data_IF_672254470853
#
_entry.id   IF_672254470853
#
_cell.length_a   1.000
_cell.length_b   1.000
_cell.length_c   1.000
_cell.angle_alpha   90.00
_cell.angle_beta   90.00
_cell.angle_gamma   90.00
#
_symmetry.space_group_name_H-M   'P 1'
#
loop_
_entity.id
_entity.type
_entity.pdbx_description
1 polymer ?
#
# COMPACT_ATOMS: atom_id res chain seq x y z
N UNK A 1 -25.68 -6.86 -2.62
CA UNK A 1 -24.37 -6.08 -2.99
C UNK A 1 -23.94 -4.75 -2.12
N UNK A 2 -23.20 -4.36 -1.78
CA UNK A 2 -22.99 -3.02 -1.04
C UNK A 2 -22.75 -1.70 -1.77
N UNK A 3 -23.28 -0.52 -1.91
CA UNK A 3 -22.80 0.91 -2.50
C UNK A 3 -21.65 0.66 -2.28
N UNK A 4 -20.62 1.29 -2.38
CA UNK A 4 -19.50 2.36 -2.00
C UNK A 4 -19.78 3.30 -1.33
N UNK A 5 -19.80 4.04 -0.56
CA UNK A 5 -20.42 5.63 -0.29
C UNK A 5 -19.41 6.32 -0.88
N UNK A 6 -20.07 7.64 -0.77
CA UNK A 6 -19.55 8.68 -1.87
C UNK A 6 -18.07 9.16 -0.56
N UNK A 7 -18.81 9.58 0.23
CA UNK A 7 -17.83 9.83 1.77
C UNK A 7 -17.61 8.08 2.40
N UNK A 8 -16.15 8.55 2.88
CA UNK A 8 -15.32 7.13 3.54
C UNK A 8 -15.26 8.23 5.21
N UNK A 9 -16.13 8.11 5.68
CA UNK A 9 -15.53 8.18 7.51
C UNK A 9 -15.32 7.00 7.85
N UNK A 10 -14.46 7.38 8.85
CA UNK A 10 -14.40 5.97 9.89
C UNK A 10 -15.31 6.21 11.36
N UNK A 11 -16.69 6.99 10.87
CA UNK A 11 -17.71 6.63 12.44
C UNK A 11 -18.60 5.93 11.87
N UNK A 12 -18.88 6.38 10.28
CA UNK A 12 -19.91 5.67 9.26
C UNK A 12 -19.25 4.06 8.77
N UNK A 13 -18.46 4.01 8.25
CA UNK A 13 -17.53 3.27 7.44
C UNK A 13 -16.35 3.25 7.41
N UNK A 14 -15.05 2.34 7.92
CA UNK A 14 -13.75 2.31 7.69
C UNK A 14 -13.50 2.13 6.73
N UNK A 15 -12.08 2.97 6.20
CA UNK A 15 -11.41 2.80 5.04
C UNK A 15 -10.85 1.12 4.77
N UNK A 16 -10.54 0.57 5.56
CA UNK A 16 -10.22 -0.97 5.34
C UNK A 16 -11.47 -1.85 5.15
N UNK A 17 -12.27 -1.90 5.22
CA UNK A 17 -13.37 -2.31 5.07
C UNK A 17 -14.06 -2.20 3.64
N UNK A 18 -13.86 -1.15 3.34
CA UNK A 18 -14.39 -0.11 1.84
C UNK A 18 -13.00 -0.86 0.76
N UNK A 19 -12.01 -0.73 1.10
CA UNK A 19 -10.89 -1.46 0.32
C UNK A 19 -10.80 -2.64 0.40
N UNK A 20 -10.78 -3.47 1.86
CA UNK A 20 -11.50 -4.86 1.07
C UNK A 20 -12.49 -5.79 0.36
N UNK A 21 -13.83 -4.77 0.04
CA UNK A 21 -14.70 -4.75 -0.35
C UNK A 21 -13.61 -4.40 -1.53
N UNK A 22 -13.17 -3.51 -2.38
CA UNK A 22 -12.43 -3.28 -3.68
C UNK A 22 -11.81 -4.39 -4.04
N UNK A 23 -10.94 -4.44 -3.01
CA UNK A 23 -9.87 -5.70 -3.57
C UNK A 23 -10.94 -7.14 -3.89
N UNK A 24 -11.59 -7.54 -3.25
CA UNK A 24 -12.49 -8.51 -3.49
C UNK A 24 -13.27 -8.69 -4.80
N UNK A 25 -13.96 -7.15 -5.28
CA UNK A 25 -14.38 -7.14 -6.75
C UNK A 25 -13.30 -7.31 -7.70
N UNK A 26 -12.37 -6.70 -7.10
CA UNK A 26 -10.87 -6.39 -7.98
C UNK A 26 -9.80 -7.90 -8.36
N UNK A 27 -10.41 -9.14 -7.42
CA UNK A 27 -9.78 -10.35 -7.57
C UNK A 27 -8.76 -10.54 -9.44
N UNK A 28 -7.74 -10.91 -9.39
CA UNK A 28 -7.16 -10.79 -10.64
C UNK A 28 -7.26 -9.90 -11.45
N UNK A 29 -7.41 -8.65 -11.12
CA UNK A 29 -6.52 -7.57 -11.76
C UNK A 29 -6.07 -6.72 -11.38
N UNK A 30 -5.52 -5.49 -11.91
CA UNK A 30 -4.34 -4.47 -10.89
C UNK A 30 -4.62 -3.52 -9.83
N UNK A 31 -3.71 -3.26 -8.97
CA UNK A 31 -3.85 -2.56 -8.32
C UNK A 31 -3.09 -1.50 -8.16
N UNK A 32 -2.98 -0.01 -8.23
CA UNK A 32 -2.09 0.63 -7.76
C UNK A 32 -1.96 1.58 -6.71
N UNK A 33 -1.33 1.58 -5.80
CA UNK A 33 -1.58 2.86 -4.47
C UNK A 33 -0.28 4.00 -4.90
N UNK A 34 -0.66 5.18 -4.28
CA UNK A 34 0.32 6.21 -4.24
C UNK A 34 -0.45 7.25 -2.85
N UNK A 35 0.83 6.86 -2.00
CA UNK A 35 0.78 7.50 -0.63
C UNK A 35 1.90 8.16 0.03
N UNK A 36 1.40 9.10 0.41
CA UNK A 36 2.45 9.82 1.65
C UNK A 36 3.50 8.66 2.90
N UNK A 37 2.43 8.00 2.98
CA UNK A 37 3.30 6.62 4.38
C UNK A 37 2.53 5.46 4.35
N UNK A 38 2.96 4.74 4.63
CA UNK A 38 2.21 3.27 4.31
C UNK A 38 2.60 2.61 5.90
N UNK A 39 2.09 2.18 6.71
CA UNK A 39 2.05 1.17 7.83
C UNK A 39 1.92 -0.31 8.24
N UNK A 40 2.20 -0.69 8.54
CA UNK A 40 2.45 -1.94 8.91
C UNK A 40 1.05 -2.48 9.30
N UNK A 41 0.78 -1.33 10.04
CA UNK A 41 -0.93 -2.34 10.65
C UNK A 41 -1.79 -2.21 9.47
N UNK A 42 -1.71 -1.11 8.25
CA UNK A 42 -2.63 -1.26 7.40
C UNK A 42 -2.31 -2.53 6.10
N UNK A 43 -1.04 -2.91 6.11
CA UNK A 43 -0.07 -3.83 5.54
C UNK A 43 -1.48 -5.07 5.94
N UNK A 44 -1.51 -5.25 7.51
CA UNK A 44 -2.02 -6.51 7.85
C UNK A 44 -3.25 -6.43 7.65
N UNK A 45 -4.32 -5.36 7.39
CA UNK A 45 -5.28 -5.28 7.17
C UNK A 45 -6.11 -5.54 5.98
N UNK A 46 -4.95 -5.52 4.91
CA UNK A 46 -5.15 -5.59 3.44
C UNK A 46 -4.81 -6.96 2.70
N UNK A 47 -3.78 -7.33 3.91
CA UNK A 47 -2.29 -8.44 3.11
C UNK A 47 -3.24 -9.55 2.12
N UNK A 48 -4.12 -9.99 2.77
CA UNK A 48 -4.98 -11.10 2.08
C UNK A 48 -6.08 -10.85 0.47
N UNK A 49 -5.91 -9.37 0.62
CA UNK A 49 -6.81 -9.02 -0.70
C UNK A 49 -5.82 -8.57 -1.77
N UNK A 50 -4.62 -7.91 -1.57
CA UNK A 50 -3.87 -7.71 -2.08
C UNK A 50 -2.36 -8.29 -2.58
N UNK A 51 -2.56 -9.83 -2.14
CA UNK A 51 -1.83 -10.72 -2.30
C UNK A 51 -2.84 -11.62 -3.73
N UNK A 52 -4.14 -11.06 -4.04
CA UNK A 52 -5.10 -12.12 -4.67
C UNK A 52 -4.74 -10.94 -6.58
N UNK A 53 -4.05 -9.68 -6.39
CA UNK A 53 -3.82 -8.99 -7.71
C UNK A 53 -3.24 -9.62 -8.39
N UNK A 54 -3.04 -9.49 -9.71
CA UNK A 54 -2.71 -10.05 -11.04
C UNK A 54 -1.28 -8.91 -10.87
N UNK A 55 -1.36 -7.64 -10.22
CA UNK A 55 -0.44 -7.17 -10.37
C UNK A 55 -0.68 -5.36 -9.54
N UNK A 56 0.52 -5.37 -8.69
CA UNK A 56 0.19 -4.54 -7.73
C UNK A 56 1.14 -3.15 -7.98
N UNK A 57 1.34 -2.09 -7.78
CA UNK A 57 2.36 -0.83 -7.62
C UNK A 57 1.83 -0.28 -6.48
N UNK A 58 3.29 0.33 -5.82
CA UNK A 58 3.00 1.34 -4.84
C UNK A 58 4.05 2.45 -4.83
N UNK A 59 3.53 4.02 -5.38
CA UNK A 59 4.47 4.75 -4.99
C UNK A 59 4.23 5.60 -3.69
N UNK A 60 5.44 5.41 -3.19
CA UNK A 60 5.47 5.96 -1.50
C UNK A 60 6.38 7.43 -1.60
N UNK A 61 6.17 8.64 -0.47
CA UNK A 61 6.50 9.40 -0.54
C UNK A 61 8.01 9.10 -0.26
N UNK A 62 8.92 10.06 0.01
CA UNK A 62 10.74 10.26 0.60
C UNK A 62 10.43 11.24 1.79
N UNK A 63 9.14 10.89 2.45
CA UNK A 63 9.28 12.27 3.79
C UNK A 63 9.84 11.31 4.77
N UNK A 64 10.23 12.28 6.00
CA UNK A 64 11.54 11.68 6.59
C UNK A 64 10.84 11.18 7.57
N UNK A 65 10.04 11.54 8.24
CA UNK A 65 9.01 10.09 9.18
C UNK A 65 8.56 8.97 8.55
N UNK A 66 8.26 9.13 7.21
CA UNK A 66 8.17 7.24 6.47
C UNK A 66 9.23 6.35 6.38
N UNK A 67 10.56 7.28 6.59
CA UNK A 67 11.97 6.65 6.49
C UNK A 67 12.16 5.75 8.06
N UNK A 68 11.62 6.51 9.00
CA UNK A 68 11.68 6.01 10.41
C UNK A 68 11.02 4.72 10.61
N UNK A 69 9.54 4.77 10.06
CA UNK A 69 8.64 4.01 10.83
C UNK A 69 8.90 2.88 9.22
N UNK A 70 9.11 2.90 8.16
CA UNK A 70 8.96 1.99 7.24
C UNK A 70 10.23 0.53 7.13
N UNK A 71 11.35 1.21 8.09
CA UNK A 71 12.24 0.67 7.82
C UNK A 71 12.86 0.76 6.08
N UNK A 72 12.57 0.88 5.27
CA UNK A 72 12.46 1.10 3.96
C UNK A 72 13.56 1.70 3.08
N UNK A 73 14.61 1.83 3.65
CA UNK A 73 16.17 2.38 2.85
C UNK A 73 16.26 1.65 1.57
N UNK A 74 16.10 2.75 0.34
CA UNK A 74 16.70 2.21 -0.54
C UNK A 74 15.72 1.46 -1.77
N UNK A 75 15.41 1.49 -2.25
CA UNK A 75 14.85 0.97 -3.55
C UNK A 75 15.00 1.98 -4.87
N UNK A 76 16.76 1.70 -4.82
CA UNK A 76 17.45 2.55 -5.73
C UNK A 76 17.26 1.49 -6.99
N UNK A 77 16.63 1.74 -8.24
CA UNK A 77 16.40 1.20 -9.54
C UNK A 77 18.51 0.77 -9.82
N UNK A 78 18.84 -0.42 -9.00
CA UNK A 78 20.38 -1.48 -9.62
C UNK A 78 20.26 -2.68 -8.89
N UNK A 79 20.83 -3.70 -9.98
CA UNK A 79 20.49 -5.44 -9.57
C UNK A 79 21.67 -5.52 -8.48
N UNK A 80 21.85 -5.07 -7.71
CA UNK A 80 23.64 -4.97 -7.06
C UNK A 80 22.61 -5.06 -5.48
N UNK A 81 22.85 -5.99 -5.05
CA UNK A 81 22.76 -6.55 -3.34
C UNK A 81 22.73 -5.21 -2.44
N UNK A 82 21.75 -5.15 -0.99
CA UNK A 82 21.50 -4.63 0.40
C UNK A 82 20.26 -3.86 0.00
N UNK A 83 19.60 -4.94 0.23
CA UNK A 83 18.11 -4.19 0.43
C UNK A 83 17.60 -4.19 1.92
N UNK A 84 18.37 -4.17 2.82
CA UNK A 84 17.95 -4.42 4.23
C UNK A 84 19.27 -3.24 4.86
N UNK A 85 19.31 -1.77 5.15
CA UNK A 85 19.63 -1.19 5.80
C UNK A 85 18.54 -0.95 7.37
N UNK A 86 18.88 -1.72 7.88
CA UNK A 86 18.51 -1.53 9.30
C UNK A 86 17.19 -0.83 9.58
N UNK A 87 16.19 -1.97 9.94
CA UNK A 87 14.86 -1.79 10.57
C UNK A 87 15.39 -1.27 12.18
N UNK A 88 15.22 0.18 13.01
CA UNK A 88 15.73 -0.21 14.34
C UNK A 88 15.24 -0.84 15.41
N UNK A 89 16.08 -0.89 15.78
CA UNK A 89 16.09 -2.47 17.23
C UNK A 89 15.24 -1.69 18.26
N UNK A 90 13.42 -1.47 18.05
CA UNK A 90 12.97 -0.65 19.21
C UNK A 90 11.82 -1.39 19.46
N UNK A 91 12.73 -2.61 20.15
CA UNK A 91 11.94 -3.77 21.05
C UNK A 91 10.47 -4.79 20.40
N UNK A 92 11.23 -4.89 19.21
CA UNK A 92 9.60 -5.25 18.16
C UNK A 92 9.24 -6.82 18.87
N UNK A 93 7.59 -6.70 19.28
CA UNK A 93 7.13 -7.87 19.68
C UNK A 93 7.26 -9.25 18.49
N UNK A 94 7.92 -10.10 18.46
CA UNK A 94 7.97 -11.35 17.58
C UNK A 94 7.00 -11.19 16.66
N UNK A 95 5.73 -11.01 16.86
CA UNK A 95 4.30 -11.02 15.67
C UNK A 95 4.73 -9.78 14.98
N UNK A 96 5.26 -8.83 15.67
CA UNK A 96 5.22 -7.39 14.66
C UNK A 96 6.51 -7.53 13.82
N UNK A 97 7.45 -8.35 14.32
CA UNK A 97 8.52 -8.66 12.94
C UNK A 97 7.64 -9.37 12.02
N UNK A 98 7.46 -11.01 12.40
CA UNK A 98 6.61 -11.63 11.15
C UNK A 98 5.95 -11.09 10.23
N UNK A 99 5.35 -9.73 10.42
CA UNK A 99 4.62 -8.96 9.94
C UNK A 99 5.25 -8.34 8.79
N UNK A 100 6.60 -7.76 9.24
CA UNK A 100 7.27 -6.79 8.62
C UNK A 100 8.01 -7.85 7.35
N UNK A 101 7.90 -9.32 7.78
CA UNK A 101 9.26 -10.03 7.04
C UNK A 101 8.00 -10.89 6.34
N UNK A 102 6.85 -11.09 6.46
CA UNK A 102 5.67 -11.13 5.37
C UNK A 102 5.69 -9.91 4.18
N UNK A 103 5.51 -8.39 5.05
CA UNK A 103 5.36 -7.49 3.73
C UNK A 103 6.65 -7.58 3.21
N UNK A 104 8.10 -7.48 3.44
CA UNK A 104 8.96 -7.43 2.74
C UNK A 104 9.00 -8.16 1.59
N UNK A 105 9.24 -10.15 1.88
CA UNK A 105 8.65 -11.02 1.20
C UNK A 105 7.65 -10.62 0.31
N UNK A 106 6.54 -10.07 0.50
CA UNK A 106 5.72 -9.61 -0.85
C UNK A 106 6.05 -8.72 -1.55
N UNK A 107 7.02 -7.63 -1.05
CA UNK A 107 7.44 -6.52 -1.55
C UNK A 107 8.66 -7.17 -2.75
N UNK A 108 8.66 -8.09 -2.87
CA UNK A 108 10.28 -8.54 -3.61
C UNK A 108 9.19 -9.98 -4.43
N UNK A 109 8.18 -10.11 -5.05
CA UNK A 109 7.54 -10.57 -5.87
C UNK A 109 7.23 -10.13 -7.09
N UNK A 110 7.19 -10.84 -8.39
CA UNK A 110 8.10 -10.38 -9.97
C UNK A 110 6.50 -9.56 -10.08
N UNK A 111 4.92 -9.47 -9.41
CA UNK A 111 4.04 -8.72 -9.61
C UNK A 111 3.88 -7.65 -9.04
N UNK A 112 5.16 -7.57 -8.07
CA UNK A 112 5.22 -6.06 -7.14
C UNK A 112 5.81 -5.12 -7.73
N UNK A 113 5.56 -3.94 -7.48
CA UNK A 113 6.23 -2.95 -8.29
C UNK A 113 6.42 -1.57 -7.29
N UNK A 114 7.65 -1.82 -6.38
CA UNK A 114 7.95 -0.50 -5.54
C UNK A 114 8.50 0.91 -5.86
N UNK A 115 8.25 2.09 -6.02
CA UNK A 115 8.91 3.26 -6.82
C UNK A 115 8.91 4.29 -4.77
N UNK A 116 9.31 5.18 -4.97
CA UNK A 116 9.77 6.44 -3.98
C UNK A 116 10.08 7.68 -5.10
N UNK A 117 8.98 8.24 -4.39
CA UNK A 117 8.59 9.37 -5.15
C UNK A 117 9.69 10.52 -4.35
N UNK A 118 11.06 10.91 -4.73
CA UNK A 118 11.74 12.34 -4.01
C UNK A 118 11.74 13.14 -4.82
N UNK A 119 10.71 13.79 -5.25
CA UNK A 119 10.26 15.32 -6.33
C UNK A 119 9.01 15.40 -5.37
N UNK A 120 9.72 16.95 -5.09
CA UNK A 120 8.67 17.60 -4.33
C UNK A 120 7.93 17.30 -2.84
N UNK A 121 6.59 17.36 -2.62
CA UNK A 121 5.97 17.10 -1.38
C UNK A 121 4.81 16.52 -1.97
N UNK A 122 4.86 15.35 -1.43
CA UNK A 122 3.47 14.26 -1.61
C UNK A 122 2.97 13.35 -0.88
N UNK A 123 1.96 14.22 -0.66
CA UNK A 123 1.00 14.10 -0.02
C UNK A 123 -0.60 13.54 -0.18
N UNK A 124 -0.56 12.69 -1.29
CA UNK A 124 -1.93 12.07 -1.25
C UNK A 124 -1.77 11.37 -0.70
N UNK A 125 -2.75 10.30 -0.47
CA UNK A 125 -3.45 8.73 -1.01
C UNK A 125 -4.48 8.42 -2.02
N UNK A 126 -3.75 7.54 -2.61
CA UNK A 126 -4.56 7.66 -4.23
C UNK A 126 -4.40 6.10 -4.12
N UNK A 127 -6.09 5.28 -4.71
CA UNK A 127 -5.75 3.99 -4.43
C UNK A 127 -6.82 3.75 -5.95
N UNK A 128 -6.14 3.33 -7.23
CA UNK A 128 -6.72 3.13 -8.39
C UNK A 128 -6.96 1.22 -8.61
N UNK A 129 -7.99 0.73 -8.19
CA UNK A 129 -8.45 -0.14 -8.63
C UNK A 129 -8.92 -0.50 -10.47
N UNK A 130 -8.44 -1.53 -11.24
CA UNK A 130 -8.95 -1.82 -12.36
C UNK A 130 -9.48 -3.20 -12.24
N UNK A 131 -10.70 -3.03 -13.70
CA UNK A 131 -11.77 -4.02 -13.62
C UNK A 131 -11.53 -4.29 -15.09
N UNK A 132 -10.91 -5.94 -15.25
CA UNK A 132 -10.75 -6.61 -16.55
C UNK A 132 -11.85 -6.51 -17.64
N UNK A 133 -13.50 -6.20 -17.61
CA UNK A 133 -14.26 -6.21 -18.14
C UNK A 133 -14.02 -4.84 -19.19
N UNK A 134 -13.66 -4.92 -20.59
CA UNK A 134 -14.12 -3.82 -21.63
C UNK A 134 -14.53 -2.78 -21.67
N UNK A 135 -15.05 -2.14 -20.10
CA UNK A 135 -14.85 -0.83 -20.42
C UNK A 135 -13.79 -0.64 -19.65
N UNK A 136 -13.11 0.52 -19.75
CA UNK A 136 -11.76 1.39 -18.46
C UNK A 136 -12.50 1.98 -17.32
N UNK A 137 -12.80 0.76 -16.30
CA UNK A 137 -13.41 1.32 -15.46
C UNK A 137 -12.63 0.84 -14.10
N UNK A 138 -12.56 2.23 -13.72
CA UNK A 138 -11.40 2.30 -12.43
C UNK A 138 -12.11 2.47 -11.16
N UNK A 139 -11.84 2.22 -9.83
CA UNK A 139 -12.44 2.76 -9.10
C UNK A 139 -11.38 3.53 -8.40
N UNK A 140 -11.77 4.71 -8.02
CA UNK A 140 -10.80 5.71 -7.39
C UNK A 140 -11.12 5.77 -5.91
N UNK A 141 -10.19 6.21 -5.02
CA UNK A 141 -10.33 6.45 -3.33
C UNK A 141 -9.17 7.54 -2.97
N UNK A 142 -9.46 8.65 -3.23
CA UNK A 142 -8.94 9.87 -2.63
C UNK A 142 -8.78 10.39 -1.00
N UNK A 143 -7.95 10.28 -0.23
CA UNK A 143 -8.37 10.76 0.90
C UNK A 143 -7.36 12.20 1.07
N UNK A 144 -8.40 13.00 1.96
CA UNK A 144 -8.39 14.34 1.96
C UNK A 144 -8.18 14.40 3.79
N UNK A 145 -6.88 14.99 3.97
CA UNK A 145 -6.50 15.47 5.42
C UNK A 145 -6.74 16.97 5.19
N UNK A 146 -7.54 17.54 5.94
CA UNK A 146 -7.96 19.34 6.08
C UNK A 146 -6.85 19.47 7.13
N UNK A 147 -5.83 20.25 6.45
CA UNK A 147 -4.51 20.59 7.54
C UNK A 147 -5.06 21.18 8.56
#
# INVERSE_FOLDING_TARGET
>A
MQSIPFVIDNQQCRMDEILNTLLARSQGNSLDIATAYFNIEGWQLLADGINKMESFRLLLGDEPEVREVTGLCKVRNKPDEELIEEIPDVGLKEQTLHVIEDFIAFLCQDHVELRICTKGFFHANCYLFYSGGGDNSFSIIETYRDK
#
